data_IF_737504625146
#
_entry.id   IF_737504625146
#
_cell.length_a   1.000
_cell.length_b   1.000
_cell.length_c   1.000
_cell.angle_alpha   90.00
_cell.angle_beta   90.00
_cell.angle_gamma   90.00
#
_symmetry.space_group_name_H-M   'P 1'
#
loop_
_entity.id
_entity.type
_entity.pdbx_description
1 polymer ?
#
# COMPACT_ATOMS: atom_id res chain seq x y z
N UNK A 1 7.88 13.39 -1.03
CA UNK A 1 8.45 12.56 0.55
C UNK A 1 7.27 11.80 0.47
N UNK A 2 7.54 10.48 0.62
CA UNK A 2 7.08 9.36 1.00
C UNK A 2 6.51 9.48 2.59
N UNK A 3 5.20 9.04 2.98
CA UNK A 3 5.20 9.39 4.75
C UNK A 3 6.06 7.98 4.98
N UNK A 4 6.44 8.44 6.68
CA UNK A 4 7.13 7.77 7.57
C UNK A 4 5.98 6.76 8.13
N UNK A 5 6.59 5.44 8.45
CA UNK A 5 6.11 4.30 9.04
C UNK A 5 5.51 4.43 10.58
N UNK A 6 3.96 4.19 10.97
CA UNK A 6 3.46 4.47 11.60
C UNK A 6 4.43 4.55 13.01
N UNK A 7 4.96 2.75 13.34
CA UNK A 7 5.83 2.47 14.43
C UNK A 7 7.32 1.74 14.21
N UNK A 8 8.40 2.29 14.33
CA UNK A 8 9.47 1.84 13.65
C UNK A 8 9.48 0.87 14.51
N UNK A 9 9.23 0.06 15.45
CA UNK A 9 9.05 -0.96 16.35
C UNK A 9 8.53 -2.30 15.90
N UNK A 10 7.63 -1.96 15.21
CA UNK A 10 6.58 -3.19 14.51
C UNK A 10 7.05 -3.46 12.96
N UNK A 11 8.00 -2.61 12.58
CA UNK A 11 8.69 -3.25 11.21
C UNK A 11 9.14 -4.31 11.12
N UNK A 12 8.64 -5.88 10.58
CA UNK A 12 9.27 -6.82 10.05
C UNK A 12 8.37 -7.87 11.21
N UNK A 13 7.10 -7.49 11.83
CA UNK A 13 6.27 -8.33 12.60
C UNK A 13 4.86 -8.81 12.01
N UNK A 14 4.73 -7.99 10.94
CA UNK A 14 3.38 -8.08 10.03
C UNK A 14 3.72 -9.02 8.93
N UNK A 15 2.30 -10.28 8.94
CA UNK A 15 2.49 -11.19 8.05
C UNK A 15 3.26 -10.80 6.12
N UNK A 16 3.78 -12.06 6.08
CA UNK A 16 4.22 -12.16 4.88
C UNK A 16 3.13 -11.99 3.75
N UNK A 17 2.34 -12.88 3.68
CA UNK A 17 0.98 -12.83 2.96
C UNK A 17 -0.58 -11.86 3.03
N UNK A 18 -0.37 -11.18 3.10
CA UNK A 18 -1.48 -10.09 2.81
C UNK A 18 -2.50 -9.70 1.59
N UNK A 19 -3.34 -9.02 1.75
CA UNK A 19 -4.61 -9.33 1.05
C UNK A 19 -3.93 -8.55 -0.22
N UNK A 20 -3.79 -8.81 -1.44
CA UNK A 20 -3.96 -8.05 -2.63
C UNK A 20 -4.90 -7.29 -3.18
N UNK A 21 -4.62 -6.12 -3.09
CA UNK A 21 -5.62 -5.25 -3.82
C UNK A 21 -5.25 -3.35 -3.88
N UNK A 22 -5.11 -2.96 -4.67
CA UNK A 22 -4.57 -1.65 -4.78
C UNK A 22 -5.59 -0.61 -4.19
N UNK A 23 -7.04 -0.85 -3.53
CA UNK A 23 -7.80 -0.02 -2.88
C UNK A 23 -8.02 1.35 -3.34
N UNK A 24 -8.30 2.33 -2.61
CA UNK A 24 -9.07 3.93 -2.55
C UNK A 24 -8.22 4.45 -1.71
N UNK A 25 -8.32 3.88 -0.73
CA UNK A 25 -7.72 5.14 0.83
C UNK A 25 -6.59 4.48 1.19
N UNK A 26 -6.38 4.71 2.27
CA UNK A 26 -4.77 4.42 3.14
C UNK A 26 -5.35 4.69 4.48
N UNK A 27 -4.66 4.22 5.37
CA UNK A 27 -4.71 5.17 6.74
C UNK A 27 -3.37 5.22 7.16
N UNK A 28 -2.63 3.95 7.98
CA UNK A 28 -0.88 4.83 7.96
C UNK A 28 0.10 3.39 6.86
N UNK A 29 1.37 4.11 6.71
CA UNK A 29 2.47 2.88 6.45
C UNK A 29 2.76 1.99 7.95
N UNK A 30 2.99 1.12 7.21
CA UNK A 30 3.41 0.00 8.73
C UNK A 30 5.25 -0.08 8.21
N UNK A 31 5.02 -0.57 7.20
CA UNK A 31 7.14 -1.05 6.51
C UNK A 31 7.10 -0.82 5.26
N UNK A 32 8.01 -0.73 4.73
CA UNK A 32 8.12 -0.81 3.07
C UNK A 32 8.89 -1.69 2.92
N UNK A 33 8.46 -2.55 1.78
CA UNK A 33 8.84 -4.27 1.19
C UNK A 33 9.14 -4.15 0.01
N UNK A 34 10.56 -4.67 0.46
CA UNK A 34 11.44 -5.14 -1.19
C UNK A 34 11.35 -6.42 -1.48
N UNK A 35 10.86 -6.75 -2.34
CA UNK A 35 10.37 -8.29 -2.69
C UNK A 35 11.46 -9.03 -3.72
N UNK A 36 12.03 -10.01 -3.12
CA UNK A 36 13.70 -10.24 -3.76
C UNK A 36 12.92 -11.77 -4.27
N UNK A 37 13.41 -11.65 -5.67
CA UNK A 37 12.84 -13.41 -6.24
C UNK A 37 13.97 -13.91 -6.82
N UNK A 38 14.82 -14.96 -6.80
CA UNK A 38 15.99 -15.84 -6.58
C UNK A 38 16.01 -16.23 -8.19
N UNK A 39 15.24 -17.26 -9.19
CA UNK A 39 14.60 -17.29 -9.99
C UNK A 39 15.14 -15.59 -10.96
N UNK A 40 14.74 -14.51 -10.69
CA UNK A 40 15.00 -12.89 -11.16
C UNK A 40 17.02 -13.25 -11.13
N UNK A 41 17.21 -13.69 -10.18
CA UNK A 41 18.76 -13.30 -9.91
C UNK A 41 18.99 -13.02 -8.54
N UNK A 42 17.86 -12.87 -7.52
CA UNK A 42 18.47 -12.26 -5.99
C UNK A 42 18.94 -13.70 -5.39
N UNK A 43 19.91 -13.81 -4.38
CA UNK A 43 20.39 -14.97 -3.34
C UNK A 43 19.68 -15.62 -3.11
N UNK A 44 19.41 -17.02 -3.19
CA UNK A 44 18.87 -17.97 -2.72
C UNK A 44 18.93 -18.65 -1.38
N UNK A 45 18.37 -17.49 -0.18
CA UNK A 45 18.04 -17.93 0.59
C UNK A 45 17.08 -18.70 1.74
N UNK A 46 15.95 -18.55 0.94
CA UNK A 46 14.46 -19.40 1.62
C UNK A 46 14.58 -20.21 -0.09
N UNK A 47 15.82 -21.19 -0.34
CA UNK A 47 14.98 -22.81 -0.82
C UNK A 47 14.72 -22.35 -2.13
N UNK A 48 14.76 -20.89 -2.97
CA UNK A 48 13.41 -20.84 -4.29
C UNK A 48 13.02 -20.38 -4.30
N UNK A 49 11.94 -19.60 -2.79
CA UNK A 49 11.09 -18.97 -2.48
C UNK A 49 11.41 -17.20 -2.43
N UNK A 50 10.23 -16.83 -2.86
CA UNK A 50 10.34 -15.43 -2.44
C UNK A 50 10.66 -14.79 -1.03
N UNK A 51 11.25 -13.99 -0.63
CA UNK A 51 11.10 -13.30 0.06
C UNK A 51 11.41 -11.62 0.17
N UNK A 52 11.37 -11.12 0.97
CA UNK A 52 11.42 -9.59 1.39
C UNK A 52 12.19 -8.84 2.24
N UNK A 53 12.75 -7.86 2.38
CA UNK A 53 13.42 -7.05 3.45
C UNK A 53 12.13 -5.86 3.50
N UNK A 54 12.75 -5.64 5.15
CA UNK A 54 11.74 -4.40 5.55
C UNK A 54 12.16 -2.99 5.75
N UNK A 55 11.78 -2.07 5.49
CA UNK A 55 12.37 -0.66 5.91
C UNK A 55 11.44 -0.02 6.66
N UNK A 56 12.35 0.97 7.26
CA UNK A 56 11.24 2.42 7.78
C UNK A 56 10.86 3.64 6.65
N UNK A 57 12.10 3.70 6.04
CA UNK A 57 11.62 4.80 4.93
C UNK A 57 11.85 4.30 3.70
N UNK A 58 11.36 4.91 2.48
CA UNK A 58 11.11 4.44 1.64
C UNK A 58 12.67 4.43 1.05
N UNK A 59 13.22 5.91 1.04
CA UNK A 59 14.25 5.85 0.54
C UNK A 59 15.53 4.74 0.86
N UNK A 60 15.11 4.41 2.24
CA UNK A 60 16.59 2.90 2.35
C UNK A 60 15.85 2.28 1.35
N UNK A 61 14.66 1.95 0.94
CA UNK A 61 14.33 0.26 0.42
C UNK A 61 14.76 0.89 -0.63
N UNK A 62 14.63 1.92 -1.26
CA UNK A 62 14.95 2.22 -2.62
C UNK A 62 16.34 2.08 -3.31
N UNK A 63 17.50 2.57 -2.16
CA UNK A 63 18.53 2.34 -1.92
C UNK A 63 18.90 0.38 -2.70
N UNK A 64 18.32 0.11 -1.14
CA UNK A 64 18.71 -1.66 -1.37
C UNK A 64 18.03 -2.16 -2.59
N UNK A 65 16.70 -1.56 -3.10
CA UNK A 65 15.75 -2.51 -4.26
C UNK A 65 17.05 -2.07 -5.80
N UNK A 66 17.71 -1.01 -5.67
CA UNK A 66 18.53 -1.25 -6.51
C UNK A 66 19.88 -1.62 -6.79
N UNK A 67 20.52 -1.83 -5.58
CA UNK A 67 21.45 -2.73 -5.35
C UNK A 67 21.31 -3.93 -5.27
N UNK A 68 20.30 -4.73 -5.26
CA UNK A 68 20.05 -5.67 -4.84
C UNK A 68 19.52 -6.33 -6.51
N UNK A 69 20.62 -7.65 -6.96
CA UNK A 69 19.53 -8.22 -8.19
C UNK A 69 18.62 -8.63 -7.96
N UNK A 70 17.49 -8.93 -8.95
CA UNK A 70 16.13 -9.82 -9.12
C UNK A 70 14.97 -8.95 -7.45
N UNK A 71 15.49 -7.80 -7.26
CA UNK A 71 14.90 -7.14 -6.54
C UNK A 71 13.89 -6.14 -7.38
N UNK A 72 12.32 -6.48 -6.20
CA UNK A 72 11.53 -5.38 -6.94
C UNK A 72 11.73 -4.03 -6.59
N UNK A 73 10.78 -3.27 -7.06
CA UNK A 73 10.86 -1.69 -6.64
C UNK A 73 9.52 -1.64 -5.08
N UNK A 74 10.40 -0.80 -4.46
CA UNK A 74 9.37 -1.20 -3.19
C UNK A 74 8.42 -0.70 -2.76
N UNK A 75 7.44 -1.48 -2.66
CA UNK A 75 5.81 -1.58 -2.07
C UNK A 75 5.64 -0.86 -0.36
N UNK A 76 4.42 -0.49 0.06
CA UNK A 76 4.42 -0.18 1.41
C UNK A 76 3.07 -1.07 1.85
N UNK A 77 3.62 -1.71 2.74
CA UNK A 77 2.64 -2.23 4.05
C UNK A 77 1.72 -1.33 4.39
N UNK A 78 0.59 -1.58 4.30
CA UNK A 78 -0.34 -0.20 4.77
C UNK A 78 -1.73 -0.91 5.79
N UNK A 79 -2.06 0.02 6.71
CA UNK A 79 -3.63 -0.68 6.99
C UNK A 79 -4.16 0.13 6.81
N UNK A 80 -5.85 -0.72 6.42
CA UNK A 80 -7.24 0.46 6.23
C UNK A 80 -8.26 0.08 7.35
N UNK A 81 -8.31 1.11 8.27
CA UNK A 81 -9.10 0.70 9.32
C UNK A 81 -10.64 0.50 8.46
N UNK A 82 -10.99 0.66 7.12
CA UNK A 82 -11.95 1.14 6.13
C UNK A 82 -11.91 1.19 5.24
N UNK A 83 -12.56 0.61 4.07
CA UNK A 83 -12.03 0.68 2.76
C UNK A 83 -13.43 0.42 2.25
N UNK A 84 -13.09 1.26 0.58
CA UNK A 84 -14.23 1.31 -0.15
C UNK A 84 -13.46 -0.01 -1.28
N UNK A 85 -14.82 -1.20 -1.33
CA UNK A 85 -14.55 -2.15 -2.31
C UNK A 85 -15.35 -1.80 -3.48
N UNK A 86 -14.48 -2.49 -4.56
CA UNK A 86 -15.42 -2.41 -5.99
C UNK A 86 -15.39 -3.68 -6.95
N UNK A 87 -16.09 -5.08 -5.83
CA UNK A 87 -16.17 -6.01 -6.54
C UNK A 87 -17.01 -6.24 -7.74
N UNK A 88 -17.63 -4.65 -8.42
CA UNK A 88 -17.82 -5.20 -9.75
C UNK A 88 -17.39 -3.38 -10.59
N UNK A 89 -17.03 -3.20 -11.27
CA UNK A 89 -16.68 -1.81 -11.84
C UNK A 89 -17.93 -0.68 -11.56
N UNK A 90 -17.87 0.22 -10.89
CA UNK A 90 -18.59 1.26 -11.03
C UNK A 90 -19.27 1.40 -9.53
N UNK A 91 -19.60 -0.05 -8.97
CA UNK A 91 -20.13 -0.25 -7.71
C UNK A 91 -19.19 -0.18 -6.36
N UNK A 92 -19.61 0.69 -5.84
CA UNK A 92 -18.73 1.16 -4.80
C UNK A 92 -19.20 1.07 -3.19
N UNK A 93 -18.89 -0.12 -2.69
CA UNK A 93 -19.20 -0.02 -1.25
C UNK A 93 -18.29 0.17 0.25
N UNK A 94 -18.98 0.65 1.35
CA UNK A 94 -18.10 1.28 2.12
C UNK A 94 -18.10 -0.22 3.39
N UNK A 95 -16.43 -0.96 3.46
CA UNK A 95 -16.59 -1.91 4.11
C UNK A 95 -15.46 -1.37 5.37
N UNK A 96 -16.14 -1.55 6.61
CA UNK A 96 -16.35 -1.06 8.06
C UNK A 96 -15.32 -1.64 8.73
N UNK A 97 -13.98 -2.77 8.15
CA UNK A 97 -13.52 -3.67 8.24
C UNK A 97 -11.68 -3.43 8.30
N UNK A 98 -10.82 -3.54 9.49
CA UNK A 98 -9.84 -3.35 9.34
C UNK A 98 -8.89 -4.24 8.35
N UNK A 99 -8.08 -4.10 7.77
CA UNK A 99 -7.03 -5.40 7.12
C UNK A 99 -5.82 -4.27 6.46
N UNK A 100 -4.91 -5.64 6.29
CA UNK A 100 -2.99 -5.23 6.31
C UNK A 100 -3.45 -5.51 4.42
N UNK A 101 -2.78 -4.31 3.37
CA UNK A 101 -2.75 -4.81 2.04
C UNK A 101 -1.27 -3.85 1.70
N UNK A 102 -0.47 -4.50 0.51
CA UNK A 102 0.47 -3.78 -0.10
C UNK A 102 -0.05 -3.14 -1.25
N UNK A 103 0.69 -1.76 -1.22
CA UNK A 103 0.46 -0.94 -1.79
C UNK A 103 1.43 -0.33 -3.17
N UNK A 104 1.73 -0.31 -4.29
CA UNK A 104 2.38 0.79 -5.03
C UNK A 104 2.57 1.94 -4.31
N UNK A 105 3.99 2.19 -4.16
CA UNK A 105 4.29 3.69 -3.10
C UNK A 105 3.73 4.94 -3.74
N UNK A 106 3.19 4.82 -5.01
CA UNK A 106 2.62 6.74 -5.90
C UNK A 106 1.39 6.46 -4.98
N UNK A 107 0.67 5.07 -4.70
CA UNK A 107 -0.23 5.68 -4.38
C UNK A 107 -1.00 5.84 -2.87
N UNK A 108 0.50 6.28 -1.99
CA UNK A 108 0.84 6.71 -1.29
C UNK A 108 0.42 8.62 -1.55
N UNK A 109 0.99 8.76 -2.43
CA UNK A 109 0.11 10.36 -2.72
C UNK A 109 -1.04 10.95 -2.95
N UNK A 110 -1.95 10.45 -2.51
CA UNK A 110 -3.50 10.10 -2.57
C UNK A 110 -3.40 11.04 -1.16
N UNK A 111 -4.98 11.41 -1.29
CA UNK A 111 -4.72 11.97 0.56
C UNK A 111 -5.16 11.13 1.35
N UNK A 112 -4.77 11.10 2.58
CA UNK A 112 -5.22 9.67 3.51
C UNK A 112 -5.81 9.94 4.01
N UNK A 113 -6.92 8.91 3.94
CA UNK A 113 -8.15 8.64 4.65
C UNK A 113 -8.76 9.63 6.02
N UNK A 114 -9.65 10.25 6.11
CA UNK A 114 -10.05 10.66 7.32
C UNK A 114 -11.73 9.87 7.33
N UNK A 115 -12.29 10.76 8.36
CA UNK A 115 -13.40 10.14 8.95
C UNK A 115 -14.46 10.57 7.90
N UNK A 116 -14.55 11.97 6.75
CA UNK A 116 -15.09 12.11 5.93
C UNK A 116 -15.04 11.69 4.09
N UNK A 117 -13.99 11.16 4.17
CA UNK A 117 -13.00 10.52 2.84
C UNK A 117 -14.27 9.36 2.43
N UNK A 118 -14.65 8.29 3.10
CA UNK A 118 -15.61 6.85 2.37
C UNK A 118 -16.81 8.03 2.48
N UNK A 119 -17.52 8.36 3.39
CA UNK A 119 -18.73 8.81 3.39
C UNK A 119 -18.99 10.15 2.26
N UNK A 120 -17.67 11.04 2.31
CA UNK A 120 -18.23 12.01 0.98
C UNK A 120 -17.70 11.66 -0.88
N UNK A 121 -17.00 10.44 -0.51
CA UNK A 121 -17.42 9.76 -1.64
C UNK A 121 -18.41 8.84 -2.47
N UNK A 122 -19.21 8.48 -1.58
CA UNK A 122 -20.30 7.31 -1.44
C UNK A 122 -21.59 8.59 -1.43
N UNK A 123 -21.35 9.86 -1.33
CA UNK A 123 -22.68 10.85 -0.88
C UNK A 123 -23.39 10.26 -2.04
N UNK A 124 -24.80 11.00 -2.33
CA UNK A 124 -26.00 10.72 -3.52
C UNK A 124 -25.44 12.18 -4.36
N UNK A 125 -24.58 13.12 -3.23
CA UNK A 125 -24.48 14.74 -3.93
C UNK A 125 -22.61 15.01 -4.05
N UNK A 126 -22.03 13.34 -4.27
CA UNK A 126 -20.48 13.54 -4.58
C UNK A 126 -20.28 14.17 -5.96
N UNK A 127 -19.49 14.74 -6.00
CA UNK A 127 -18.72 15.26 -7.46
C UNK A 127 -18.33 14.02 -8.16
N UNK A 128 -19.14 14.93 -9.59
CA UNK A 128 -18.81 13.74 -10.89
C UNK A 128 -17.45 13.21 -11.16
N UNK A 129 -16.56 14.11 -10.32
CA UNK A 129 -15.54 13.86 -10.52
C UNK A 129 -14.95 13.09 -9.13
N UNK A 130 -15.48 12.08 -8.30
CA UNK A 130 -15.20 11.83 -7.40
C UNK A 130 -13.80 10.61 -7.18
N UNK A 131 -13.77 10.19 -8.19
CA UNK A 131 -12.45 9.19 -8.10
C UNK A 131 -11.44 9.88 -7.89
N UNK A 132 -11.11 11.10 -9.12
CA UNK A 132 -9.93 11.90 -9.93
C UNK A 132 -9.64 12.64 -8.16
N UNK A 133 -10.92 13.04 -7.58
CA UNK A 133 -9.98 13.83 -5.81
C UNK A 133 -10.12 12.64 -5.03
N UNK A 134 -10.34 11.47 -4.96
CA UNK A 134 -9.85 10.75 -4.38
C UNK A 134 -8.64 10.00 -4.75
N UNK A 135 -7.99 9.97 -5.98
CA UNK A 135 -6.74 9.53 -6.24
C UNK A 135 -5.50 10.60 -6.00
N UNK A 136 -6.38 12.37 -5.74
CA UNK A 136 -5.83 13.03 -5.63
C UNK A 136 -5.32 13.88 -6.70
N UNK A 137 -5.90 14.00 -7.95
CA UNK A 137 -5.50 14.00 -9.11
C UNK A 137 -6.19 15.64 -9.48
N UNK A 138 -7.66 15.81 -9.22
CA UNK A 138 -8.04 17.06 -8.71
C UNK A 138 -8.76 17.42 -7.65
N UNK A 139 -9.27 18.65 -7.14
CA UNK A 139 -9.78 19.23 -5.89
C UNK A 139 -11.32 19.28 -6.44
#
# INVERSE_FOLDING_TARGET
MYPKVKDINEIGNYPALVKAGGGYVWDEVLEYRVWCHPENGAENIENGDDYFYVFGEYNEALEFSKETNGAEEPIALIIQNEYIDESEFGKYTHVKEKRLTEWPVEFLTRPKRNENTIPDFLSPNAPKNRLEILRGIQK
#
